data_IF_497077065788
#
_entry.id   IF_497077065788
#
_cell.length_a   1.000
_cell.length_b   1.000
_cell.length_c   1.000
_cell.angle_alpha   90.00
_cell.angle_beta   90.00
_cell.angle_gamma   90.00
#
_symmetry.space_group_name_H-M   'P 1'
#
loop_
_entity.id
_entity.type
_entity.pdbx_description
1 polymer ?
#
# COMPACT_ATOMS: atom_id res chain seq x y z
N UNK A 1 5.26 55.45 -36.76
CA UNK A 1 4.09 54.32 -37.16
C UNK A 1 4.07 53.36 -36.70
N UNK A 2 3.72 53.00 -35.39
CA UNK A 2 4.29 51.38 -34.74
C UNK A 2 2.51 50.59 -34.94
N UNK A 3 2.90 49.25 -35.59
CA UNK A 3 1.57 48.63 -35.77
C UNK A 3 2.13 47.34 -35.67
N UNK A 4 1.51 47.03 -34.44
CA UNK A 4 0.61 45.68 -34.57
C UNK A 4 1.51 44.48 -34.57
N UNK A 5 2.13 43.52 -33.67
CA UNK A 5 2.41 42.63 -33.09
C UNK A 5 1.21 41.59 -33.69
N UNK A 6 1.42 40.52 -34.40
CA UNK A 6 0.04 39.29 -34.70
C UNK A 6 1.14 37.95 -34.01
N UNK A 7 0.67 38.29 -32.64
CA UNK A 7 1.32 36.57 -31.83
C UNK A 7 0.41 35.42 -32.69
N UNK A 8 1.19 34.54 -32.87
CA UNK A 8 0.89 33.40 -33.68
C UNK A 8 0.21 32.34 -32.63
N UNK A 9 -0.94 32.14 -32.78
CA UNK A 9 -2.18 31.37 -32.16
C UNK A 9 -1.62 30.35 -31.27
N UNK A 10 -1.09 30.13 -30.26
CA UNK A 10 -0.79 28.70 -29.47
C UNK A 10 -1.21 27.64 -30.21
N UNK A 11 -0.11 26.89 -30.71
CA UNK A 11 -1.04 25.33 -30.81
C UNK A 11 -0.96 24.61 -30.17
N UNK A 12 -2.41 24.82 -29.48
CA UNK A 12 -2.89 23.83 -28.32
C UNK A 12 -2.61 22.33 -28.81
N UNK A 13 -2.04 22.20 -27.63
CA UNK A 13 -1.46 20.15 -27.90
C UNK A 13 -2.99 19.56 -27.69
N UNK A 14 -3.48 19.35 -29.29
CA UNK A 14 -4.69 18.37 -29.23
C UNK A 14 -3.93 16.99 -28.94
N UNK A 15 -4.51 16.70 -27.61
CA UNK A 15 -4.27 15.43 -26.65
C UNK A 15 -5.43 14.54 -28.06
N UNK A 16 -4.90 13.99 -29.08
CA UNK A 16 -5.29 13.12 -30.08
C UNK A 16 -6.19 12.39 -29.12
N UNK A 17 -7.67 11.68 -29.69
CA UNK A 17 -8.51 11.05 -29.21
C UNK A 17 -7.74 10.01 -28.68
N UNK A 18 -7.44 9.40 -27.56
CA UNK A 18 -6.85 8.18 -26.84
C UNK A 18 -7.71 7.25 -27.74
N UNK A 19 -6.78 6.35 -28.66
CA UNK A 19 -7.76 5.50 -29.65
C UNK A 19 -8.48 4.66 -28.43
N UNK A 20 -10.22 4.57 -29.32
CA UNK A 20 -10.78 3.55 -28.00
C UNK A 20 -10.62 2.50 -27.69
N UNK A 21 -9.92 1.58 -28.50
CA UNK A 21 -8.89 0.50 -28.26
C UNK A 21 -8.05 0.36 -26.69
N UNK A 22 -7.34 1.49 -27.16
CA UNK A 22 -6.55 2.04 -26.09
C UNK A 22 -6.44 2.42 -24.65
N UNK A 23 -7.78 3.24 -24.93
CA UNK A 23 -9.23 3.47 -23.73
C UNK A 23 -9.67 2.62 -23.31
N UNK A 24 -10.36 1.24 -23.59
CA UNK A 24 -10.55 -0.42 -23.19
C UNK A 24 -9.38 -0.55 -22.20
N UNK A 25 -8.16 -1.26 -22.97
CA UNK A 25 -7.46 -1.35 -22.17
C UNK A 25 -6.66 -0.66 -20.79
N UNK A 26 -6.70 0.89 -20.95
CA UNK A 26 -6.14 2.03 -19.83
C UNK A 26 -7.55 1.42 -18.33
N UNK A 27 -8.50 1.77 -18.71
CA UNK A 27 -9.93 1.50 -17.70
C UNK A 27 -9.83 0.12 -17.52
N UNK A 28 -9.59 -1.28 -18.11
CA UNK A 28 -9.44 -2.22 -17.34
C UNK A 28 -8.00 -2.27 -16.27
N UNK A 29 -6.89 -1.71 -16.68
CA UNK A 29 -5.81 -2.01 -16.14
C UNK A 29 -6.21 -1.27 -14.70
N UNK A 30 -6.85 0.33 -14.52
CA UNK A 30 -7.17 0.78 -13.47
C UNK A 30 -8.19 0.16 -13.20
N UNK A 31 -9.07 -0.56 -12.96
CA UNK A 31 -9.95 -1.40 -12.83
C UNK A 31 -9.39 -2.46 -11.70
N UNK A 32 -8.15 -3.18 -12.41
CA UNK A 32 -7.25 -3.99 -11.90
C UNK A 32 -6.98 -3.28 -10.71
N UNK A 33 -6.35 -2.30 -10.83
CA UNK A 33 -5.30 -1.59 -10.22
C UNK A 33 -6.26 -0.93 -8.58
N UNK A 34 -7.42 -0.40 -8.96
CA UNK A 34 -8.18 0.11 -7.89
C UNK A 34 -8.78 -1.20 -6.80
N UNK A 35 -9.21 -2.42 -7.47
CA UNK A 35 -9.62 -3.74 -7.38
C UNK A 35 -8.07 -4.39 -6.20
N UNK A 36 -7.05 -4.00 -6.24
CA UNK A 36 -6.56 -4.39 -6.20
C UNK A 36 -5.70 -3.69 -4.54
N UNK A 37 -5.67 -2.27 -4.96
CA UNK A 37 -6.11 -2.05 -3.64
C UNK A 37 -6.93 -1.67 -3.00
N UNK A 38 -8.11 -1.20 -3.41
CA UNK A 38 -9.15 -1.76 -2.49
C UNK A 38 -9.37 -3.30 -1.33
N UNK A 39 -8.49 -4.33 -2.12
CA UNK A 39 -8.76 -5.79 -1.39
C UNK A 39 -7.51 -5.58 -0.08
N UNK A 40 -6.69 -4.84 -0.49
CA UNK A 40 -5.25 -4.50 0.05
C UNK A 40 -5.82 -3.74 1.66
N UNK A 41 -6.16 -2.64 1.14
CA UNK A 41 -6.85 -1.82 2.29
C UNK A 41 -8.11 -2.36 2.98
N UNK A 42 -9.11 -3.23 2.49
CA UNK A 42 -9.84 -4.20 3.27
C UNK A 42 -9.41 -5.04 3.99
N UNK A 43 -7.99 -5.71 3.52
CA UNK A 43 -7.35 -6.73 4.49
C UNK A 43 -7.08 -6.51 5.54
N UNK A 44 -5.99 -4.58 5.47
CA UNK A 44 -5.65 -3.89 6.63
C UNK A 44 -6.72 -3.70 7.66
N UNK A 45 -7.86 -3.33 6.90
CA UNK A 45 -9.09 -3.42 8.09
C UNK A 45 -9.29 -4.35 9.12
N UNK A 46 -9.64 -5.33 7.87
CA UNK A 46 -9.85 -6.36 8.81
C UNK A 46 -8.81 -6.88 9.81
N UNK A 47 -7.26 -6.66 9.59
CA UNK A 47 -6.47 -7.27 10.85
C UNK A 47 -6.53 -6.34 11.40
N UNK A 48 -6.53 -4.61 11.62
CA UNK A 48 -6.62 -3.88 12.46
C UNK A 48 -7.60 -3.96 13.36
N UNK A 49 -8.98 -4.57 13.29
CA UNK A 49 -9.52 -4.54 13.49
C UNK A 49 -10.09 -5.80 14.75
N UNK A 50 -8.83 -7.03 14.46
CA UNK A 50 -8.51 -8.34 14.86
C UNK A 50 -7.63 -7.48 16.05
N UNK A 51 -6.64 -6.48 15.73
CA UNK A 51 -5.20 -6.11 16.65
C UNK A 51 -6.21 -5.21 17.42
N UNK A 52 -7.25 -4.25 17.46
CA UNK A 52 -7.97 -2.84 18.23
C UNK A 52 -8.51 -4.06 19.09
N UNK A 53 -9.05 -5.22 19.42
CA UNK A 53 -9.97 -6.14 20.63
C UNK A 53 -8.67 -5.31 21.70
N UNK A 54 -10.12 -5.17 22.54
CA UNK A 54 -9.17 -4.79 24.30
C UNK A 54 -8.64 -5.51 24.86
N UNK A 55 -8.74 -6.88 24.86
CA UNK A 55 -8.70 -8.08 24.61
C UNK A 55 -6.67 -8.50 24.46
N UNK A 56 -6.69 -8.14 23.55
CA UNK A 56 -5.50 -8.10 23.07
C UNK A 56 -4.25 -7.30 23.48
N UNK A 57 -4.89 -5.55 23.60
CA UNK A 57 -4.20 -4.96 24.36
C UNK A 57 -4.07 -4.86 25.91
N UNK A 58 -5.19 -6.04 26.59
CA UNK A 58 -5.28 -6.08 27.68
C UNK A 58 -3.68 -7.30 27.89
N UNK A 59 -3.96 -8.34 27.36
CA UNK A 59 -2.50 -9.52 27.05
C UNK A 59 -1.47 -8.65 26.78
N UNK A 60 -1.26 -7.92 26.16
CA UNK A 60 0.05 -7.16 25.74
C UNK A 60 0.46 -6.29 26.75
N UNK A 61 -0.43 -6.01 27.63
CA UNK A 61 -0.04 -5.01 28.71
C UNK A 61 0.16 -6.08 30.17
N UNK A 62 -0.77 -6.79 30.42
CA UNK A 62 -0.25 -8.09 31.22
C UNK A 62 1.09 -8.75 30.99
N UNK A 63 1.61 -9.13 29.95
CA UNK A 63 3.02 -9.47 29.62
C UNK A 63 4.02 -8.53 29.68
N UNK A 64 3.82 -7.27 29.43
CA UNK A 64 4.90 -6.17 29.56
C UNK A 64 5.26 -6.20 31.43
N UNK A 65 3.82 -6.53 32.20
CA UNK A 65 3.96 -5.92 33.51
C UNK A 65 4.78 -7.21 34.04
N UNK A 66 4.57 -8.44 33.60
CA UNK A 66 5.02 -9.77 34.25
C UNK A 66 6.42 -9.76 33.77
N UNK A 67 6.85 -9.32 32.45
CA UNK A 67 8.41 -9.33 32.14
C UNK A 67 8.94 -8.18 32.90
N UNK A 68 8.42 -6.92 33.09
CA UNK A 68 8.66 -5.88 34.21
C UNK A 68 9.23 -6.50 35.32
N UNK A 69 8.04 -7.12 35.97
CA UNK A 69 8.50 -7.32 37.19
C UNK A 69 9.12 -8.75 37.46
N UNK A 70 9.52 -9.51 36.29
CA UNK A 70 10.85 -10.39 35.86
C UNK A 70 12.32 -10.01 35.74
N UNK A 71 12.36 -8.55 35.23
CA UNK A 71 13.60 -7.85 35.05
C UNK A 71 14.00 -7.45 36.22
N UNK A 72 12.51 -6.47 36.83
CA UNK A 72 13.53 -6.25 38.31
C UNK A 72 13.81 -7.04 39.66
N UNK A 73 13.42 -8.65 39.32
CA UNK A 73 13.89 -9.76 40.12
C UNK A 73 15.52 -9.41 40.38
N UNK A 74 16.29 -9.43 41.17
CA UNK A 74 17.28 -9.12 40.79
C UNK A 74 18.37 -10.22 40.51
N UNK A 75 17.81 -11.62 40.27
CA UNK A 75 18.19 -12.98 39.84
C UNK A 75 18.84 -13.62 38.84
N UNK A 76 17.86 -12.73 37.71
CA UNK A 76 18.17 -13.13 36.48
C UNK A 76 19.36 -12.89 35.75
N UNK A 77 19.80 -14.56 35.37
CA UNK A 77 21.40 -14.43 34.82
C UNK A 77 21.30 -13.43 33.58
N UNK A 78 20.11 -12.76 33.25
CA UNK A 78 20.61 -11.54 32.02
C UNK A 78 19.66 -10.93 31.71
N UNK A 79 20.03 -9.63 32.04
CA UNK A 79 19.26 -7.99 32.69
C UNK A 79 18.46 -7.94 30.81
N UNK A 80 17.48 -8.13 30.98
CA UNK A 80 16.70 -7.92 29.41
C UNK A 80 15.94 -6.29 29.89
N UNK A 81 16.35 -5.78 28.98
CA UNK A 81 15.65 -4.43 28.86
C UNK A 81 14.13 -4.28 28.68
N UNK A 82 13.83 -3.94 29.83
CA UNK A 82 12.14 -3.33 29.80
C UNK A 82 11.31 -2.78 27.97
N UNK A 83 10.73 -3.37 27.41
CA UNK A 83 10.37 -3.04 25.69
C UNK A 83 10.21 -1.76 26.04
N UNK A 84 10.52 -0.72 25.33
CA UNK A 84 10.06 0.67 25.14
C UNK A 84 8.97 0.91 24.88
N UNK A 85 8.21 0.29 23.89
CA UNK A 85 7.32 0.62 22.99
C UNK A 85 5.91 0.15 23.32
N UNK A 86 4.90 1.50 24.22
CA UNK A 86 3.52 1.05 24.66
C UNK A 86 2.59 0.22 23.63
N UNK A 87 2.83 0.54 22.16
CA UNK A 87 1.84 -0.41 21.25
C UNK A 87 2.64 -1.99 21.35
N UNK A 88 1.96 -2.41 20.80
CA UNK A 88 1.98 -4.13 20.46
C UNK A 88 3.12 -3.83 19.08
N UNK A 89 3.98 -5.05 19.05
CA UNK A 89 5.02 -4.87 18.25
C UNK A 89 4.11 -5.15 16.76
N UNK A 90 3.07 -5.97 16.68
CA UNK A 90 2.54 -6.78 15.42
C UNK A 90 1.65 -5.70 14.71
N UNK A 91 1.42 -4.41 15.77
CA UNK A 91 0.75 -3.30 15.06
C UNK A 91 1.57 -2.28 14.60
N UNK A 92 2.97 -2.42 15.38
CA UNK A 92 3.50 -1.68 14.05
C UNK A 92 4.16 -1.89 12.96
N UNK A 93 4.76 -3.33 13.27
CA UNK A 93 5.15 -4.35 11.76
C UNK A 93 4.05 -3.83 10.60
N UNK A 94 2.54 -4.01 11.15
CA UNK A 94 1.64 -4.01 9.95
C UNK A 94 1.67 -2.25 9.14
N UNK A 95 2.38 -1.27 9.98
CA UNK A 95 2.20 0.22 9.30
C UNK A 95 3.10 0.03 8.60
N UNK A 96 4.57 -0.30 8.91
CA UNK A 96 5.70 -0.29 8.25
C UNK A 96 6.02 -1.14 7.12
N UNK A 97 5.68 -2.22 7.24
CA UNK A 97 5.29 -3.18 6.15
C UNK A 97 4.33 -3.12 5.06
N UNK A 98 3.07 -2.65 5.43
CA UNK A 98 2.28 -2.37 4.14
C UNK A 98 2.51 -1.44 2.83
N UNK A 99 3.27 -0.29 3.21
CA UNK A 99 3.52 0.10 2.55
C UNK A 99 4.36 -0.75 0.97
N UNK A 100 5.78 -1.44 1.74
CA UNK A 100 6.51 -2.22 0.70
C UNK A 100 5.33 -3.48 0.34
N UNK A 101 4.57 -4.23 0.77
CA UNK A 101 3.93 -4.42 0.33
C UNK A 101 2.93 -4.41 -0.41
N UNK A 102 1.96 -3.22 -0.26
CA UNK A 102 1.33 -2.49 -1.63
C UNK A 102 2.20 -2.27 -2.93
N UNK A 103 2.85 -1.58 -2.79
CA UNK A 103 4.12 -1.61 -3.39
C UNK A 103 5.02 -2.87 -4.55
N UNK A 104 5.16 -3.95 -3.76
CA UNK A 104 5.21 -5.26 -4.24
C UNK A 104 4.21 -5.44 -5.37
N UNK A 105 3.28 -5.90 -4.30
CA UNK A 105 1.76 -6.56 -4.90
C UNK A 105 1.16 -5.56 -6.26
N UNK A 106 1.09 -3.94 -6.23
CA UNK A 106 1.13 -3.03 -7.24
C UNK A 106 2.28 -3.53 -8.63
N UNK A 107 3.13 -3.83 -8.26
CA UNK A 107 4.52 -4.20 -9.11
C UNK A 107 4.15 -5.57 -9.68
N UNK A 108 3.74 -6.86 -9.11
CA UNK A 108 3.39 -7.95 -9.63
C UNK A 108 2.14 -7.50 -10.88
N UNK A 109 1.28 -7.19 -10.12
CA UNK A 109 -0.29 -6.49 -11.11
C UNK A 109 0.35 -6.39 -12.16
N UNK A 110 0.82 -5.62 -12.48
CA UNK A 110 0.97 -4.31 -13.61
C UNK A 110 1.87 -5.47 -14.69
N UNK A 111 3.16 -6.27 -13.83
CA UNK A 111 3.84 -6.69 -14.47
C UNK A 111 2.99 -8.21 -15.44
N UNK A 112 2.41 -8.82 -14.78
CA UNK A 112 0.72 -9.70 -15.05
C UNK A 112 -0.14 -8.64 -15.99
N UNK A 113 -0.37 -8.12 -15.81
CA UNK A 113 -1.51 -7.38 -16.48
C UNK A 113 -1.01 -6.58 -17.75
N UNK A 114 0.28 -5.94 -17.74
CA UNK A 114 1.12 -5.77 -19.02
C UNK A 114 1.56 -7.21 -20.07
N UNK A 115 1.42 -8.43 -19.54
CA UNK A 115 1.86 -9.89 -20.22
C UNK A 115 0.47 -10.08 -20.41
N UNK A 116 -0.58 -10.15 -20.07
CA UNK A 116 -2.19 -10.78 -20.25
C UNK A 116 -2.09 -9.98 -21.32
N UNK A 117 -1.76 -7.95 -21.66
CA UNK A 117 -2.29 -7.72 -22.90
C UNK A 117 -1.79 -8.12 -23.89
N UNK A 118 -0.61 -8.43 -24.02
CA UNK A 118 0.40 -8.97 -24.72
C UNK A 118 -0.20 -9.83 -25.34
N UNK A 119 -0.28 -11.26 -24.74
CA UNK A 119 -0.85 -12.39 -25.40
C UNK A 119 -2.49 -12.15 -25.41
N UNK A 120 -3.05 -11.46 -24.92
CA UNK A 120 -4.63 -11.28 -26.25
C UNK A 120 -4.42 -10.47 -27.03
N UNK A 121 -3.66 -9.36 -26.61
CA UNK A 121 -3.29 -8.76 -28.87
C UNK A 121 -2.61 -9.47 -29.71
N UNK A 122 -1.76 -10.62 -29.19
CA UNK A 122 -1.21 -11.20 -29.90
C UNK A 122 -2.32 -13.16 -30.61
N UNK A 123 -3.20 -12.86 -29.48
CA UNK A 123 -4.12 -14.01 -30.37
C UNK A 123 -5.25 -13.45 -30.75
N UNK A 124 -5.76 -12.42 -30.67
CA UNK A 124 -6.89 -11.36 -31.49
C UNK A 124 -5.99 -10.79 -32.73
N UNK A 125 -5.18 -11.04 -33.14
CA UNK A 125 -4.59 -10.62 -34.41
C UNK A 125 -4.11 -12.21 -35.28
#
# INVERSE_FOLDING_TARGET
MDTGETAGPGRAKRFGPLSWRNAVWLVGYLAVVSLTLWLLFAARQWALAELARPEATAQWQAWRDAETERARAADAPVRRRVPKSAEPPALAILRDAFTGLTLGALAIVSVLYGFLVIVVRGTLR
#
